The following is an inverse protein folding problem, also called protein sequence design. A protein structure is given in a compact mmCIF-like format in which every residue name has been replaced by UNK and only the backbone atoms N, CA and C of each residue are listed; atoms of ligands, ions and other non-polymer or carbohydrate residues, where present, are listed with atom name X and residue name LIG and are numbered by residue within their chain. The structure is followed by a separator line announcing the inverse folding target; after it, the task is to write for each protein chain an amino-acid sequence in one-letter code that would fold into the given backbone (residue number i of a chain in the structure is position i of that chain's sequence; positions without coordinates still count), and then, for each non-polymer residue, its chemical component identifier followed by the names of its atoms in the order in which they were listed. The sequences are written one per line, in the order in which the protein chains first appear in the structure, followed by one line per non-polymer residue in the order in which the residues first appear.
data_IF_360756662269
#
_entry.id   IF_360756662269
#
_cell.length_a   1.000
_cell.length_b   1.000
_cell.length_c   1.000
_cell.angle_alpha   90.00
_cell.angle_beta   90.00
_cell.angle_gamma   90.00
#
_symmetry.space_group_name_H-M   'P 1'
#
loop_
_entity.id
_entity.type
_entity.pdbx_description
1 polymer ?
#
# COMPACT_ATOMS: atom_id res chain seq x y z
N UNK A 1 -7.46 -10.96 18.35
CA UNK A 1 -7.99 -11.52 17.19
C UNK A 1 -8.03 -12.86 17.22
N UNK A 2 -8.42 -14.03 16.75
CA UNK A 2 -8.15 -15.26 16.27
C UNK A 2 -8.47 -15.32 14.90
N UNK A 3 -9.45 -14.26 14.43
CA UNK A 3 -8.88 -14.32 13.00
C UNK A 3 -8.22 -14.04 12.03
N UNK A 4 -7.65 -15.01 11.21
CA UNK A 4 -6.25 -15.08 10.38
C UNK A 4 -6.46 -13.97 9.02
N UNK A 5 -5.88 -13.76 8.99
CA UNK A 5 -5.66 -12.44 8.12
C UNK A 5 -4.30 -13.14 7.18
N UNK A 6 -4.98 -13.22 5.56
CA UNK A 6 -4.42 -13.74 4.48
C UNK A 6 -3.14 -12.50 4.39
N UNK A 7 -1.91 -12.81 3.81
CA UNK A 7 -0.80 -12.01 3.31
C UNK A 7 -0.23 -12.05 2.17
N UNK A 8 0.35 -11.10 2.12
CA UNK A 8 1.10 -10.95 0.43
C UNK A 8 2.66 -10.89 1.09
N UNK A 9 3.78 -12.24 0.23
CA UNK A 9 5.08 -12.11 0.55
C UNK A 9 5.23 -11.15 -0.75
N UNK A 10 6.46 -10.56 0.00
CA UNK A 10 6.87 -9.65 -0.83
C UNK A 10 8.72 -9.88 -0.78
N UNK A 11 9.18 -9.72 -1.42
CA UNK A 11 11.09 -10.26 -1.51
C UNK A 11 10.87 -8.36 -2.36
N UNK A 12 11.74 -7.49 -1.38
CA UNK A 12 11.68 -5.96 -1.59
C UNK A 12 12.25 -5.89 -3.10
N UNK A 13 13.53 -6.87 -3.45
CA UNK A 13 14.18 -6.63 -4.64
C UNK A 13 13.72 -7.21 -5.72
N UNK A 14 12.48 -7.84 -5.87
CA UNK A 14 11.59 -8.64 -6.81
C UNK A 14 10.26 -7.42 -7.39
N UNK A 15 10.31 -6.53 -6.45
CA UNK A 15 9.63 -5.32 -6.79
C UNK A 15 10.02 -4.49 -7.81
N UNK A 16 11.33 -4.58 -8.24
CA UNK A 16 11.72 -3.81 -9.21
C UNK A 16 11.81 -4.64 -10.43
N UNK A 17 11.13 -5.72 -10.22
CA UNK A 17 10.99 -6.63 -11.73
C UNK A 17 9.45 -6.90 -11.97
N UNK A 18 8.65 -6.18 -11.42
CA UNK A 18 7.70 -6.42 -11.39
C UNK A 18 6.98 -7.59 -11.50
N UNK A 19 7.38 -8.46 -10.39
CA UNK A 19 6.93 -9.95 -10.07
C UNK A 19 5.77 -10.01 -9.35
N UNK A 20 4.91 -10.90 -9.62
CA UNK A 20 3.45 -10.61 -9.19
C UNK A 20 3.89 -11.23 -7.17
N UNK A 21 3.10 -10.73 -6.73
CA UNK A 21 3.27 -11.01 -5.10
C UNK A 21 2.98 -12.75 -4.73
N UNK A 22 3.63 -13.53 -4.13
CA UNK A 22 2.88 -15.24 -3.67
C UNK A 22 1.93 -14.25 -2.39
N UNK A 23 1.19 -15.26 -2.29
CA UNK A 23 0.14 -15.09 -1.49
C UNK A 23 0.23 -16.29 -0.15
N UNK A 24 0.41 -16.35 0.90
CA UNK A 24 -0.26 -17.00 2.12
C UNK A 24 -1.93 -17.01 2.38
N UNK A 25 -2.95 -17.73 1.78
CA UNK A 25 -4.06 -17.65 2.00
C UNK A 25 -4.49 -18.23 3.77
N UNK A 26 -3.94 -19.25 3.95
CA UNK A 26 -3.63 -19.90 5.39
C UNK A 26 -3.64 -18.78 6.54
N UNK A 27 -3.12 -17.46 6.10
CA UNK A 27 -3.12 -16.37 6.97
C UNK A 27 -2.53 -16.30 7.94
N UNK A 28 -2.16 -15.51 8.72
CA UNK A 28 -1.68 -15.31 9.94
C UNK A 28 -2.98 -14.49 11.13
N UNK A 29 -2.71 -14.64 12.21
CA UNK A 29 -3.90 -13.27 13.33
C UNK A 29 -2.89 -12.33 13.67
N UNK A 30 -3.64 -11.07 13.93
CA UNK A 30 -2.49 -9.93 14.18
C UNK A 30 -1.77 -10.48 15.48
N UNK A 31 -1.62 -11.04 16.22
CA UNK A 31 -0.66 -11.65 17.21
C UNK A 31 0.96 -12.33 16.72
N UNK A 32 0.13 -13.00 15.66
CA UNK A 32 1.27 -14.01 15.07
C UNK A 32 1.98 -12.78 14.49
N UNK A 33 1.48 -11.71 13.52
CA UNK A 33 1.93 -10.96 12.65
C UNK A 33 3.17 -9.95 13.31
N UNK A 34 2.16 -9.21 14.68
CA UNK A 34 2.97 -8.20 15.25
C UNK A 34 4.10 -8.72 16.17
N UNK A 35 4.65 -9.69 16.04
CA UNK A 35 5.24 -10.97 16.63
C UNK A 35 6.31 -11.63 16.14
N UNK A 36 6.13 -11.16 14.65
CA UNK A 36 7.43 -11.39 13.67
C UNK A 36 8.51 -10.70 13.93
N UNK A 37 9.89 -11.50 14.28
CA UNK A 37 11.20 -10.66 13.91
C UNK A 37 10.83 -9.48 12.95
N UNK A 38 11.21 -8.46 12.94
CA UNK A 38 11.89 -7.52 11.18
C UNK A 38 12.98 -7.93 10.75
N UNK A 39 13.66 -9.01 11.75
CA UNK A 39 14.91 -9.99 11.13
C UNK A 39 16.26 -8.99 11.59
N UNK A 40 17.30 -9.08 10.94
CA UNK A 40 18.75 -8.37 11.22
C UNK A 40 18.40 -7.37 12.56
N UNK A 41 19.73 -7.41 13.43
CA UNK A 41 19.80 -6.13 14.49
C UNK A 41 20.08 -4.85 13.59
N UNK A 42 20.49 -4.61 12.43
CA UNK A 42 20.61 -3.70 12.03
C UNK A 42 18.83 -2.85 11.63
N UNK A 43 17.87 -3.36 11.36
CA UNK A 43 16.43 -3.37 11.21
C UNK A 43 15.64 -2.77 12.07
N UNK A 44 16.02 -3.47 13.20
CA UNK A 44 16.08 -3.10 14.90
C UNK A 44 16.39 -1.61 15.31
N UNK A 45 17.52 -1.42 14.97
CA UNK A 45 18.32 -0.19 15.49
C UNK A 45 17.62 0.89 14.66
N UNK A 46 17.35 0.76 12.95
CA UNK A 46 16.26 1.75 12.75
C UNK A 46 14.85 1.95 13.33
N UNK A 47 14.20 1.01 13.43
CA UNK A 47 13.11 0.65 14.18
C UNK A 47 12.85 1.45 15.09
N UNK A 48 14.12 1.29 16.20
CA UNK A 48 14.19 2.25 17.57
C UNK A 48 14.37 3.61 17.11
N UNK A 49 15.68 4.03 16.32
CA UNK A 49 15.83 5.38 16.17
C UNK A 49 14.75 6.24 15.39
N UNK A 50 13.86 5.58 14.84
CA UNK A 50 12.77 6.43 13.74
C UNK A 50 13.13 7.08 12.75
N UNK A 51 14.70 6.79 12.41
CA UNK A 51 15.25 7.25 11.06
C UNK A 51 14.94 6.78 10.12
N UNK A 52 13.33 7.69 9.55
CA UNK A 52 12.74 7.11 8.63
C UNK A 52 13.26 7.91 7.06
N UNK A 53 14.03 8.90 6.98
CA UNK A 53 15.06 9.14 5.80
C UNK A 53 16.37 8.05 5.81
N UNK A 54 16.57 7.43 7.01
CA UNK A 54 17.23 6.32 6.14
C UNK A 54 16.76 4.83 6.20
N UNK A 55 15.96 4.48 6.66
CA UNK A 55 15.17 3.55 6.09
C UNK A 55 14.74 3.51 5.09
N UNK A 56 13.80 5.01 4.56
CA UNK A 56 13.50 5.32 2.93
C UNK A 56 14.78 4.83 1.99
N UNK A 57 15.84 5.50 2.49
CA UNK A 57 17.05 5.32 1.11
C UNK A 57 17.57 3.63 1.51
N UNK A 58 17.15 3.51 2.69
CA UNK A 58 17.90 1.75 2.47
C UNK A 58 16.95 0.83 1.58
N UNK A 59 15.07 1.22 1.66
CA UNK A 59 14.16 0.44 1.10
C UNK A 59 14.50 0.62 -0.64
N UNK A 60 14.76 1.43 -1.24
CA UNK A 60 15.44 1.76 -2.37
C UNK A 60 16.57 1.08 -3.08
N UNK A 61 17.48 1.04 -1.75
CA UNK A 61 18.92 0.93 -2.52
C UNK A 61 18.69 -0.61 -2.69
N UNK A 62 17.69 -1.12 -1.39
CA UNK A 62 17.47 -2.53 -1.03
C UNK A 62 16.87 -3.35 -2.92
N UNK A 63 15.85 -2.44 -3.15
CA UNK A 63 14.79 -2.22 -4.10
C UNK A 63 16.01 -2.73 -5.45
N UNK A 64 16.71 -1.63 -6.07
CA UNK A 64 18.07 -1.96 -7.11
C UNK A 64 18.93 -2.35 -6.83
N UNK A 65 19.41 -3.17 -5.67
CA UNK A 65 20.60 -3.56 -5.50
C UNK A 65 20.63 -5.27 -5.46
N UNK A 66 20.57 -6.01 -6.63
CA UNK A 66 20.34 -7.71 -6.10
C UNK A 66 21.49 -8.26 -5.63
N UNK A 67 22.85 -7.87 -5.16
CA UNK A 67 23.72 -8.23 -4.26
C UNK A 67 23.60 -8.26 -2.98
N UNK A 68 22.05 -7.11 -2.63
CA UNK A 68 21.96 -6.74 -1.05
C UNK A 68 21.97 -7.92 -0.28
N UNK A 69 21.52 -8.15 0.59
CA UNK A 69 20.35 -8.42 1.92
C UNK A 69 19.30 -9.04 1.30
N UNK A 70 18.62 -10.15 0.69
CA UNK A 70 17.22 -10.38 0.55
C UNK A 70 16.34 -10.06 2.04
N UNK A 71 15.32 -9.02 1.47
CA UNK A 71 14.59 -8.42 2.47
C UNK A 71 13.13 -9.24 2.05
N UNK A 72 12.45 -9.59 2.99
CA UNK A 72 10.90 -10.57 2.74
C UNK A 72 10.23 -10.07 3.88
N UNK A 73 9.33 -9.53 3.62
CA UNK A 73 8.14 -8.98 4.46
C UNK A 73 6.80 -9.29 4.01
N UNK A 74 5.98 -9.25 4.88
CA UNK A 74 4.33 -9.61 5.41
C UNK A 74 3.88 -8.57 4.60
N UNK A 75 2.65 -8.68 4.30
CA UNK A 75 1.70 -7.30 4.11
C UNK A 75 0.49 -8.09 3.87
N UNK A 76 -0.30 -7.48 4.77
CA UNK A 76 -1.74 -8.20 5.46
C UNK A 76 -2.74 -6.86 4.14
N UNK A 77 -2.95 -7.06 3.18
CA UNK A 77 -3.62 -5.95 1.93
C UNK A 77 -5.38 -6.33 2.01
N UNK A 78 -5.68 -5.44 1.39
CA UNK A 78 -7.21 -5.51 1.05
C UNK A 78 -7.85 -6.17 1.85
N UNK A 79 -7.96 -6.40 3.32
CA UNK A 79 -8.78 -6.88 4.16
C UNK A 79 -10.39 -6.25 4.75
N UNK A 80 -11.09 -7.50 4.62
CA UNK A 80 -12.47 -6.21 4.48
C UNK A 80 -13.02 -5.49 5.51
N UNK A 81 -13.12 -4.59 5.77
CA UNK A 81 -13.04 -3.83 7.29
C UNK A 81 -14.64 -4.61 7.74
N UNK A 82 -15.94 -4.74 7.30
CA UNK A 82 -16.78 -5.73 8.01
C UNK A 82 -16.55 -7.11 8.14
N UNK A 83 -15.30 -7.74 8.19
CA UNK A 83 -14.91 -9.07 8.15
C UNK A 83 -13.92 -8.83 9.37
N UNK A 84 -12.78 -7.74 8.95
CA UNK A 84 -11.50 -7.77 10.14
C UNK A 84 -11.84 -6.75 11.21
N UNK A 85 -12.49 -5.80 11.24
CA UNK A 85 -12.88 -4.24 12.32
C UNK A 85 -14.06 -5.13 13.30
N UNK A 86 -13.81 -5.14 14.32
CA UNK A 86 -14.88 -5.36 15.80
C UNK A 86 -16.03 -4.74 15.21
N UNK A 87 -17.38 -5.05 15.38
CA UNK A 87 -18.41 -4.42 14.81
C UNK A 87 -18.88 -3.77 16.08
N UNK A 88 -18.00 -3.59 16.97
CA UNK A 88 -18.21 -3.02 18.72
C UNK A 88 -17.16 -1.67 18.44
N UNK A 89 -16.29 -1.92 17.39
CA UNK A 89 -15.15 -0.65 17.72
C UNK A 89 -15.85 0.89 18.11
N UNK A 90 -16.78 1.27 18.11
CA UNK A 90 -17.72 1.84 18.39
C UNK A 90 -19.15 2.06 18.79
N UNK A 91 -19.48 1.64 19.96
CA UNK A 91 -20.61 2.46 20.36
C UNK A 91 -20.77 3.88 20.73
N UNK A 92 -20.08 4.83 20.36
CA UNK A 92 -20.33 5.99 19.80
C UNK A 92 -20.64 6.06 18.85
N UNK A 93 -22.10 7.12 18.83
CA UNK A 93 -22.78 7.31 17.87
C UNK A 93 -22.34 8.42 17.28
N UNK A 94 -21.31 8.76 17.39
CA UNK A 94 -20.75 10.43 17.02
C UNK A 94 -20.08 9.70 15.89
N UNK A 95 -19.14 8.45 16.40
CA UNK A 95 -18.00 7.78 15.31
C UNK A 95 -19.20 7.29 14.35
N UNK A 96 -19.79 6.80 14.32
CA UNK A 96 -20.87 5.76 13.94
C UNK A 96 -21.82 6.40 12.93
N UNK A 97 -21.81 8.28 13.00
CA UNK A 97 -22.01 8.86 11.90
C UNK A 97 -21.57 9.93 11.38
N UNK A 98 -20.29 9.96 12.31
CA UNK A 98 -19.07 10.94 11.67
C UNK A 98 -19.19 10.83 9.88
N UNK A 99 -19.11 12.46 9.30
CA UNK A 99 -19.26 11.93 7.42
C UNK A 99 -17.67 11.74 7.71
N UNK A 100 -16.31 11.37 7.81
CA UNK A 100 -15.47 11.30 7.77
C UNK A 100 -15.30 9.31 8.15
N UNK A 101 -16.22 8.75 8.44
CA UNK A 101 -16.24 7.52 8.81
C UNK A 101 -15.51 7.07 7.03
N UNK A 102 -15.11 6.17 7.05
CA UNK A 102 -14.96 5.63 5.81
C UNK A 102 -15.98 5.04 4.83
N UNK A 103 -16.57 4.41 5.71
CA UNK A 103 -17.62 3.51 5.87
C UNK A 103 -18.97 3.93 4.93
N UNK A 104 -18.97 5.40 5.50
CA UNK A 104 -20.31 6.36 5.12
C UNK A 104 -19.53 7.31 4.11
N UNK A 105 -18.49 7.32 3.91
CA UNK A 105 -18.05 8.58 2.86
C UNK A 105 -18.74 8.18 1.29
N UNK A 106 -19.13 7.12 0.90
CA UNK A 106 -19.75 7.21 -0.41
C UNK A 106 -21.18 7.78 -0.31
N UNK A 107 -22.09 7.91 1.29
CA UNK A 107 -23.27 8.46 1.77
C UNK A 107 -23.30 9.88 1.51
N UNK A 108 -22.39 10.47 1.29
CA UNK A 108 -22.10 12.05 1.96
C UNK A 108 -23.04 12.97 0.91
N UNK A 109 -23.56 13.71 1.27
CA UNK A 109 -24.58 14.20 -0.05
C UNK A 109 -23.93 14.99 -1.32
N UNK A 110 -22.08 14.99 -1.71
CA UNK A 110 -21.47 15.24 -2.46
C UNK A 110 -20.96 14.36 -3.27
N UNK A 111 -21.17 12.44 -2.18
CA UNK A 111 -20.75 11.39 -3.19
C UNK A 111 -21.54 10.99 -4.09
N UNK A 112 -20.67 10.89 -5.60
CA UNK A 112 -21.66 9.76 -6.91
C UNK A 112 -22.34 9.00 -6.00
N UNK A 113 -21.15 8.10 -5.20
CA UNK A 113 -21.50 6.72 -4.87
C UNK A 113 -23.08 6.65 -4.26
N UNK A 114 -23.57 7.52 -3.71
CA UNK A 114 -24.75 7.59 -3.29
C UNK A 114 -26.17 7.18 -3.63
N UNK A 115 -25.59 7.16 -5.41
CA UNK A 115 -26.61 7.08 -6.25
C UNK A 115 -26.45 5.35 -6.69
N UNK A 116 -25.42 4.84 -6.30
CA UNK A 116 -24.91 3.43 -6.80
C UNK A 116 -26.48 2.55 -6.11
N UNK A 117 -27.08 1.65 -7.10
CA UNK A 117 -27.74 0.74 -6.86
C UNK A 117 -26.95 -0.23 -5.72
N UNK A 118 -25.91 -0.59 -6.04
CA UNK A 118 -24.95 -1.75 -5.25
C UNK A 118 -24.39 -0.87 -3.89
N UNK A 119 -25.14 -1.22 -3.28
CA UNK A 119 -23.87 0.07 -1.80
C UNK A 119 -23.22 -0.92 -1.33
N UNK A 120 -22.79 -2.17 -1.74
CA UNK A 120 -21.81 -2.84 -1.50
C UNK A 120 -20.71 -3.62 -2.08
N UNK A 121 -19.92 -2.44 -2.59
CA UNK A 121 -18.73 -2.81 -3.49
C UNK A 121 -17.30 -2.52 -2.98
N UNK A 122 -16.96 -3.74 -2.55
CA UNK A 122 -15.57 -4.02 -1.78
C UNK A 122 -14.35 -3.20 -2.28
N UNK A 123 -13.98 -2.35 -1.73
CA UNK A 123 -12.98 -1.35 -2.00
C UNK A 123 -13.40 0.20 -2.25
N UNK A 124 -14.46 -0.01 -3.10
CA UNK A 124 -15.24 1.32 -3.02
C UNK A 124 -16.13 1.83 -2.27
N UNK A 125 -17.16 1.44 -1.95
CA UNK A 125 -18.16 1.90 -0.81
C UNK A 125 -17.89 0.92 0.57
N UNK A 126 -16.71 -0.19 0.53
CA UNK A 126 -16.33 -1.00 1.88
C UNK A 126 -15.18 -0.42 1.73
N UNK A 127 -14.57 -0.01 3.17
CA UNK A 127 -13.17 0.40 3.46
C UNK A 127 -12.35 -1.09 3.29
N UNK A 128 -11.31 -0.71 2.99
CA UNK A 128 -10.11 -1.84 3.12
C UNK A 128 -9.56 -1.62 4.34
N UNK A 129 -8.78 -2.60 5.32
CA UNK A 129 -7.56 -2.63 6.19
C UNK A 129 -6.60 -3.18 5.40
N UNK A 130 -5.26 -2.17 5.87
CA UNK A 130 -4.44 -2.49 5.71
C UNK A 130 -3.26 -2.98 7.39
N UNK A 131 -2.28 -4.36 7.05
CA UNK A 131 -1.82 -4.29 7.99
C UNK A 131 0.08 -4.87 7.89
N UNK A 132 1.07 -3.36 7.45
CA UNK A 132 1.80 -3.49 7.20
C UNK A 132 2.89 -3.37 8.03
N UNK A 133 4.68 -3.89 7.88
CA UNK A 133 5.38 -4.05 8.97
C UNK A 133 6.51 -2.91 7.91
N UNK A 134 7.78 -2.82 8.00
CA UNK A 134 8.73 -2.03 7.53
C UNK A 134 9.16 -2.42 6.62
N UNK A 135 9.43 -1.81 5.27
CA UNK A 135 9.40 -2.40 3.97
C UNK A 135 8.27 -2.82 3.28
N UNK A 136 6.96 -3.46 3.62
CA UNK A 136 5.95 -3.73 3.07
C UNK A 136 5.48 -2.39 2.44
N UNK A 137 5.10 -2.68 1.38
CA UNK A 137 4.89 -1.64 0.06
C UNK A 137 3.24 -2.51 -0.80
N UNK A 138 3.08 -1.11 -1.41
CA UNK A 138 1.96 -1.60 -2.95
C UNK A 138 2.78 -0.66 -3.45
N UNK A 139 2.63 -0.94 -4.99
CA UNK A 139 3.35 -0.28 -6.57
C UNK A 139 2.57 0.80 -6.58
N UNK A 140 3.14 1.58 -7.73
CA UNK A 140 2.21 1.97 -8.36
C UNK A 140 0.90 1.91 -9.47
N UNK A 141 0.36 3.03 -9.00
CA UNK A 141 -1.24 2.32 -9.29
C UNK A 141 -2.05 3.87 -9.44
N UNK A 142 -3.52 4.37 -10.12
CA UNK A 142 -4.42 5.05 -9.70
C UNK A 142 -5.28 4.16 -9.68
N UNK A 143 -6.12 4.48 -8.74
CA UNK A 143 -7.38 3.92 -8.53
C UNK A 143 -8.66 3.45 -9.64
N UNK A 144 -9.68 2.90 -9.72
CA UNK A 144 -10.19 2.29 -10.76
C UNK A 144 -11.14 4.24 -11.05
N UNK A 145 -11.64 3.89 -12.22
CA UNK A 145 -12.23 4.40 -12.66
C UNK A 145 -11.36 6.12 -12.19
N UNK A 146 -10.16 6.08 -11.96
CA UNK A 146 -9.02 7.49 -11.72
C UNK A 146 -10.44 8.47 -10.78
N UNK A 147 -11.06 7.47 -9.30
CA UNK A 147 -11.72 7.56 -8.60
C UNK A 147 -10.55 8.42 -7.64
N UNK A 148 -11.29 9.31 -6.41
CA UNK A 148 -10.60 9.51 -5.32
C UNK A 148 -10.68 8.38 -4.14
N UNK A 149 -8.97 8.08 -3.65
CA UNK A 149 -9.25 7.71 -2.42
C UNK A 149 -8.73 8.29 -1.32
N UNK A 150 -9.49 8.12 -0.51
CA UNK A 150 -8.39 8.33 1.20
C UNK A 150 -8.26 7.22 1.95
N UNK A 151 -7.24 7.70 3.04
CA UNK A 151 -6.27 6.84 3.64
C UNK A 151 -6.68 7.35 5.23
N UNK A 152 -6.49 6.54 5.65
CA UNK A 152 -7.03 7.16 7.54
C UNK A 152 -5.60 6.12 7.93
N UNK A 153 -4.82 6.43 9.00
CA UNK A 153 -4.06 5.73 9.44
C UNK A 153 -4.25 5.49 11.01
N UNK A 154 -4.74 4.29 11.43
CA UNK A 154 -5.00 3.98 12.68
C UNK A 154 -4.49 4.22 13.93
N UNK A 155 -3.13 3.54 13.97
CA UNK A 155 -2.20 2.87 14.54
C UNK A 155 -0.66 2.75 13.71
N UNK A 156 0.36 2.64 14.83
CA UNK A 156 1.27 2.48 14.58
C UNK A 156 2.61 3.35 13.87
N UNK A 157 3.59 2.81 13.39
CA UNK A 157 4.65 3.45 13.01
C UNK A 157 4.09 4.15 11.19
N UNK A 158 4.70 5.61 10.80
CA UNK A 158 4.24 6.36 9.85
C UNK A 158 4.33 5.49 8.38
N UNK A 159 3.71 6.43 7.43
CA UNK A 159 3.43 5.63 6.15
C UNK A 159 4.32 6.52 5.19
N UNK A 160 5.20 6.04 4.50
CA UNK A 160 6.07 7.27 3.14
C UNK A 160 4.83 7.00 1.92
N UNK A 161 4.37 7.67 1.40
CA UNK A 161 4.01 7.56 0.69
C UNK A 161 4.66 8.90 -0.59
N UNK A 162 4.19 8.06 -2.14
CA UNK A 162 4.83 9.19 -3.06
C UNK A 162 3.64 9.12 -4.43
N UNK A 163 3.32 10.74 -4.65
CA UNK A 163 2.28 11.19 -5.82
C UNK A 163 3.07 11.33 -6.86
N UNK A 164 2.38 10.66 -7.50
CA UNK A 164 2.37 11.96 -9.36
C UNK A 164 0.83 12.08 -9.40
N UNK A 165 1.15 13.62 -9.97
CA UNK A 165 0.36 14.33 -10.65
C UNK A 165 -0.27 13.88 -11.95
N UNK A 166 -1.95 13.45 -12.27
CA UNK A 166 -2.65 13.21 -12.92
C UNK A 166 -1.61 13.70 -14.45
N UNK A 167 -1.12 15.23 -14.36
CA UNK A 167 -0.83 15.07 -16.14
C UNK A 167 0.53 14.64 -16.27
N UNK A 168 0.98 13.97 -15.45
CA UNK A 168 2.31 13.31 -15.82
C UNK A 168 2.05 11.49 -16.30
N UNK A 169 0.84 11.42 -15.72
CA UNK A 169 0.34 10.12 -16.12
C UNK A 169 0.96 9.35 -17.14
N UNK A 170 0.98 9.62 -18.30
CA UNK A 170 1.27 9.01 -19.88
C UNK A 170 2.80 9.40 -19.63
N UNK A 171 3.41 10.15 -19.05
CA UNK A 171 5.17 10.06 -18.99
C UNK A 171 5.88 9.39 -18.14
N UNK A 172 4.62 8.58 -17.22
CA UNK A 172 5.06 7.74 -15.97
C UNK A 172 4.90 6.45 -16.69
N UNK A 173 3.96 6.09 -17.44
CA UNK A 173 3.38 4.93 -18.22
C UNK A 173 4.97 4.24 -19.57
N UNK A 174 4.75 5.19 -19.82
CA UNK A 174 5.95 5.10 -20.97
C UNK A 174 7.77 5.40 -20.37
N UNK A 175 8.13 5.60 -19.34
CA UNK A 175 9.15 5.46 -18.25
C UNK A 175 9.08 3.76 -17.94
N UNK A 176 7.69 3.61 -17.31
CA UNK A 176 8.01 2.15 -16.92
C UNK A 176 8.01 1.17 -18.37
N UNK A 177 7.43 1.63 -19.18
CA UNK A 177 7.08 0.38 -20.54
C UNK A 177 8.68 0.24 -20.56
N UNK A 178 9.44 1.48 -20.72
CA UNK A 178 11.17 1.49 -21.44
C UNK A 178 12.09 1.06 -20.39
N UNK A 179 12.09 1.26 -18.99
CA UNK A 179 12.49 0.60 -17.80
C UNK A 179 12.51 -0.91 -17.62
N UNK A 180 11.20 -1.64 -17.99
CA UNK A 180 10.89 -2.87 -18.19
C UNK A 180 9.87 -3.42 -19.52
N UNK A 181 11.22 -3.01 -20.35
CA UNK A 181 10.66 -3.45 -21.94
C UNK A 181 9.82 -5.07 -22.12
N UNK A 182 11.27 -5.81 -21.13
CA UNK A 182 11.17 -7.26 -21.24
C UNK A 182 9.88 -7.85 -20.66
N UNK A 183 9.61 -7.27 -19.23
CA UNK A 183 8.66 -7.64 -18.56
C UNK A 183 6.96 -7.04 -19.26
N UNK A 184 6.80 -5.85 -19.83
CA UNK A 184 5.70 -5.17 -20.28
C UNK A 184 5.41 -6.40 -21.75
N UNK A 185 6.97 -7.09 -22.49
CA UNK A 185 6.23 -7.83 -23.70
C UNK A 185 6.01 -8.98 -23.21
N UNK A 186 6.32 -9.80 -22.02
CA UNK A 186 5.32 -11.12 -21.24
C UNK A 186 3.96 -10.82 -20.95
N UNK A 187 4.48 -9.73 -20.39
CA UNK A 187 2.74 -9.12 -20.20
C UNK A 187 2.49 -7.95 -20.17
N UNK A 188 1.44 -7.34 -20.98
CA UNK A 188 1.35 -6.23 -21.18
C UNK A 188 0.16 -5.40 -19.65
N UNK A 189 -0.36 -6.40 -18.77
CA UNK A 189 -1.26 -5.79 -17.82
C UNK A 189 -0.52 -5.39 -16.35
N UNK A 190 1.15 -5.28 -16.15
CA UNK A 190 1.86 -5.50 -15.11
C UNK A 190 0.88 -3.82 -14.48
N UNK A 191 0.77 -2.83 -15.51
CA UNK A 191 0.28 -1.76 -15.06
C UNK A 191 -1.41 -1.88 -13.66
N UNK A 192 -2.08 -2.62 -14.53
CA UNK A 192 -3.34 -2.86 -14.24
C UNK A 192 -3.10 -3.69 -12.52
N UNK A 193 -2.03 -5.05 -12.89
CA UNK A 193 -1.65 -5.67 -11.98
C UNK A 193 -1.14 -5.27 -10.59
N UNK A 194 -1.07 -3.87 -10.93
CA UNK A 194 -0.26 -3.12 -9.56
C UNK A 194 1.08 -4.01 -9.16
N UNK A 195 1.91 -4.01 -10.28
CA UNK A 195 3.49 -4.95 -10.05
C UNK A 195 4.36 -3.65 -10.28
N UNK A 196 4.24 -2.35 -10.79
CA UNK A 196 5.43 -1.91 -11.51
C UNK A 196 5.93 -0.97 -10.22
N UNK A 197 6.70 -1.42 -9.74
CA UNK A 197 7.75 -0.38 -8.92
C UNK A 197 8.71 0.35 -9.33
N UNK A 198 8.93 1.75 -9.39
CA UNK A 198 10.11 2.73 -9.88
C UNK A 198 10.68 3.52 -9.01
N UNK A 199 11.95 3.80 -8.50
CA UNK A 199 12.58 4.72 -7.59
C UNK A 199 12.15 6.20 -8.11
N UNK A 200 11.31 7.27 -7.12
CA UNK A 200 10.95 8.15 -7.53
C UNK A 200 12.85 9.32 -8.32
N UNK A 201 13.51 8.93 -7.71
CA UNK A 201 14.39 9.65 -8.09
C UNK A 201 14.92 9.46 -9.47
N UNK A 202 14.91 8.04 -10.15
CA UNK A 202 14.67 7.83 -11.54
C UNK A 202 13.47 8.41 -12.25
N UNK A 203 12.69 8.78 -11.53
CA UNK A 203 11.53 9.25 -12.11
C UNK A 203 11.75 11.14 -12.07
N UNK A 204 11.96 11.56 -11.16
CA UNK A 204 13.00 12.69 -11.48
C UNK A 204 13.76 13.12 -12.22
N UNK A 205 14.89 12.77 -12.16
CA UNK A 205 15.43 12.91 -13.53
C UNK A 205 15.08 13.01 -14.57
N UNK A 206 14.13 11.86 -14.90
CA UNK A 206 13.56 11.64 -16.43
C UNK A 206 12.60 12.84 -16.02
N UNK A 207 12.09 13.75 -15.52
CA UNK A 207 11.00 15.31 -15.31
C UNK A 207 9.62 14.89 -15.18
N UNK A 208 9.62 13.54 -14.23
CA UNK A 208 8.19 13.78 -13.81
C UNK A 208 8.40 14.30 -12.61
N UNK A 209 7.09 14.69 -11.79
CA UNK A 209 7.05 15.74 -10.92
C UNK A 209 6.38 14.35 -9.71
N UNK A 210 7.34 14.38 -8.69
CA UNK A 210 6.76 13.26 -7.43
C UNK A 210 7.22 13.99 -6.30
N UNK A 211 5.86 14.17 -5.65
CA UNK A 211 5.55 14.77 -4.01
C UNK A 211 5.43 13.46 -3.04
N UNK A 212 6.62 13.71 -1.89
CA UNK A 212 6.48 13.08 -1.11
C UNK A 212 5.75 13.28 0.03
N UNK A 213 4.85 12.45 1.13
CA UNK A 213 4.46 12.71 2.40
C UNK A 213 4.90 11.37 3.32
N UNK A 214 4.89 11.93 4.74
CA UNK A 214 5.08 11.23 5.86
C UNK A 214 3.75 11.00 6.71
N UNK A 215 2.61 10.16 6.22
CA UNK A 215 1.34 9.97 6.83
C UNK A 215 2.15 9.29 8.19
N UNK A 216 1.53 10.01 9.69
CA UNK A 216 1.27 9.75 10.84
C UNK A 216 -0.22 9.56 10.90
N UNK A 217 0.19 8.32 12.32
CA UNK A 217 -1.52 7.75 12.81
C UNK A 217 -2.45 9.29 13.40
N UNK A 218 -3.39 8.97 13.19
CA UNK A 218 -4.23 10.33 13.61
C UNK A 218 -4.42 10.98 12.08
#
# INVERSE_FOLDING_TARGET
SSKRMPIRLQTVQELSQAKPFDTNEEGVTFQEFMNKDPGSNTFKNLIDTKDYDQIERNFWEFLENPDSETVQVDYASDLKSDEFMAKEASEDANYQNHPWNMNRLHLQKNSLLQFCEDKYISGITKSWLYVGMMYSSFCWHYEDLMMYSLNYMHEGEGKIWYAIPSYHREKFERLAKDKLASRFSEDPNLLLDINVMLNPAYLVENGVHVYRTHQKPG
#
